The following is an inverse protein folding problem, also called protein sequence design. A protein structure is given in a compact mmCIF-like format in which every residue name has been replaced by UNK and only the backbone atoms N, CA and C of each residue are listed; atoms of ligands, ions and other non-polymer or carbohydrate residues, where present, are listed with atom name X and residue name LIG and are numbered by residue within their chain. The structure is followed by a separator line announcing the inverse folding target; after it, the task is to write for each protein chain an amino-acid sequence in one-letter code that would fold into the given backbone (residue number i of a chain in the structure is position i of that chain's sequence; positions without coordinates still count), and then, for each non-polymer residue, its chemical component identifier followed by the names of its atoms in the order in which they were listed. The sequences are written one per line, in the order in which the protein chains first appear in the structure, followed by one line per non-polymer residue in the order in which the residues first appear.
data_IF_993446517631
#
_entry.id   IF_993446517631
#
_cell.length_a   1.000
_cell.length_b   1.000
_cell.length_c   1.000
_cell.angle_alpha   90.00
_cell.angle_beta   90.00
_cell.angle_gamma   90.00
#
_symmetry.space_group_name_H-M   'P 1'
#
loop_
_entity.id
_entity.type
_entity.pdbx_description
1 polymer ?
#
# COMPACT_ATOMS: atom_id res chain seq x y z
N UNK A 1 -35.87 -1.54 -9.70
CA UNK A 1 -34.53 -1.62 -8.82
C UNK A 1 -33.67 -0.70 -9.23
N UNK A 2 -33.52 -0.13 -7.59
CA UNK A 2 -32.38 1.09 -8.03
C UNK A 2 -31.12 0.78 -8.51
N UNK A 3 -30.61 1.82 -9.37
CA UNK A 3 -29.02 1.43 -9.66
C UNK A 3 -28.30 1.53 -8.92
N UNK A 4 -27.80 0.47 -8.45
CA UNK A 4 -25.91 0.63 -7.26
C UNK A 4 -25.13 1.18 -8.20
N UNK A 5 -24.69 2.86 -7.50
CA UNK A 5 -23.76 3.24 -7.97
C UNK A 5 -22.68 2.79 -6.89
N UNK A 6 -20.95 2.08 -7.14
CA UNK A 6 -20.18 2.31 -6.31
C UNK A 6 -19.51 2.67 -6.84
N UNK A 7 -18.73 3.43 -5.99
CA UNK A 7 -17.84 4.80 -6.30
C UNK A 7 -16.50 3.81 -5.89
N UNK A 8 -15.27 3.92 -6.71
CA UNK A 8 -13.77 3.17 -5.97
C UNK A 8 -12.79 4.33 -5.97
N UNK A 9 -12.21 4.30 -5.04
CA UNK A 9 -11.04 5.41 -4.61
C UNK A 9 -9.86 5.12 -4.67
N UNK A 10 -9.40 5.88 -5.37
CA UNK A 10 -7.58 5.59 -5.58
C UNK A 10 -6.83 5.95 -4.19
N UNK A 11 -6.70 6.82 -3.51
CA UNK A 11 -6.64 7.38 -2.51
C UNK A 11 -6.90 7.08 -0.87
N UNK A 12 -6.29 7.26 0.46
CA UNK A 12 -6.89 7.07 1.54
C UNK A 12 -5.52 8.02 2.01
N UNK A 13 -6.50 8.82 2.87
CA UNK A 13 -5.14 9.97 3.67
C UNK A 13 -5.34 9.15 4.90
N UNK A 14 -4.02 8.65 5.52
CA UNK A 14 -4.11 8.19 7.09
C UNK A 14 -3.85 8.94 8.55
N UNK A 15 -4.25 9.03 9.56
CA UNK A 15 -4.27 9.98 10.22
C UNK A 15 -2.74 10.18 10.75
N UNK A 16 -1.84 9.57 10.49
CA UNK A 16 -0.39 9.90 10.03
C UNK A 16 0.28 10.58 8.98
N UNK A 17 -0.58 11.12 8.58
CA UNK A 17 -0.60 11.78 7.51
C UNK A 17 0.68 11.59 6.29
N UNK A 18 0.39 9.73 6.03
CA UNK A 18 0.53 9.11 4.89
C UNK A 18 -0.39 9.15 4.09
N UNK A 19 -0.38 9.35 2.35
CA UNK A 19 -1.25 9.03 1.53
C UNK A 19 -0.73 7.40 1.11
N UNK A 20 -2.22 6.52 1.29
CA UNK A 20 -2.08 5.13 1.09
C UNK A 20 -2.32 5.19 -0.62
N UNK A 21 -1.92 5.00 -1.55
CA UNK A 21 -2.88 4.66 -2.89
C UNK A 21 -3.03 3.23 -2.94
N UNK A 22 -4.00 3.40 -4.30
CA UNK A 22 -4.05 1.65 -4.86
C UNK A 22 -3.93 1.70 -6.34
N UNK A 23 -3.61 0.53 -6.47
CA UNK A 23 -3.27 -0.35 -7.64
C UNK A 23 -4.11 0.25 -8.34
N UNK A 24 -5.56 0.23 -8.42
CA UNK A 24 -6.28 1.00 -9.54
C UNK A 24 -6.22 2.65 -9.63
N UNK A 25 -5.68 3.14 -8.45
CA UNK A 25 -5.14 4.60 -8.92
C UNK A 25 -3.42 4.89 -9.73
N UNK A 26 -2.72 3.45 -9.46
CA UNK A 26 -1.16 3.31 -9.68
C UNK A 26 -1.65 2.68 -11.00
N UNK A 27 -2.78 1.97 -11.77
CA UNK A 27 -1.96 1.95 -12.89
C UNK A 27 -2.45 2.24 -13.99
N UNK A 28 -2.39 3.97 -13.78
CA UNK A 28 -2.05 5.05 -14.91
C UNK A 28 -0.89 6.29 -14.63
N UNK A 29 -0.32 5.63 -13.97
CA UNK A 29 1.21 6.38 -13.55
C UNK A 29 2.35 5.71 -14.37
N UNK A 30 3.17 6.68 -15.26
CA UNK A 30 4.13 6.25 -15.52
C UNK A 30 4.69 5.41 -15.40
N UNK A 31 5.81 4.80 -15.14
CA UNK A 31 7.01 3.49 -14.42
C UNK A 31 7.69 4.13 -13.74
N UNK A 32 7.75 5.45 -14.90
CA UNK A 32 9.54 6.56 -13.93
C UNK A 32 9.12 7.27 -12.40
N UNK A 33 7.62 7.54 -12.60
CA UNK A 33 7.62 8.10 -10.82
C UNK A 33 6.53 7.06 -9.93
N UNK A 34 6.50 6.46 -10.11
CA UNK A 34 5.86 5.07 -9.12
C UNK A 34 6.72 4.94 -7.83
N UNK A 35 6.58 6.16 -6.96
CA UNK A 35 7.06 5.37 -5.43
C UNK A 35 5.80 4.81 -5.44
N UNK A 36 5.96 3.30 -5.28
CA UNK A 36 4.85 2.59 -4.98
C UNK A 36 4.22 2.48 -3.22
N UNK A 37 2.73 2.77 -3.32
CA UNK A 37 2.09 3.14 -2.01
C UNK A 37 1.15 2.86 -2.00
N UNK A 38 0.75 1.66 -2.55
CA UNK A 38 -0.41 0.41 -2.90
C UNK A 38 -0.10 -0.59 -1.83
N UNK A 39 1.25 -0.82 -0.94
CA UNK A 39 0.69 -1.36 0.35
C UNK A 39 0.85 -0.96 1.25
N UNK A 40 0.48 -1.63 2.39
CA UNK A 40 -0.22 -1.18 3.64
C UNK A 40 0.07 -2.33 4.71
N UNK A 41 0.57 -1.95 5.70
CA UNK A 41 0.70 -2.70 6.97
C UNK A 41 -0.61 -2.34 7.49
N UNK A 42 -1.20 -3.46 7.69
CA UNK A 42 -2.47 -3.53 9.14
C UNK A 42 -2.61 -5.01 9.94
N UNK A 43 -3.15 -4.49 10.94
CA UNK A 43 -3.10 -5.52 12.16
C UNK A 43 -4.28 -6.68 11.92
N UNK A 44 -4.06 -7.95 12.09
CA UNK A 44 -5.50 -8.89 12.20
C UNK A 44 -4.90 -9.78 13.28
N UNK A 45 -6.16 -9.58 14.60
CA UNK A 45 -5.64 -10.63 14.87
C UNK A 45 -4.23 -10.48 16.16
N UNK A 46 -4.00 -9.06 16.39
CA UNK A 46 -2.23 -8.72 16.57
C UNK A 46 -1.57 -9.04 16.21
N UNK A 47 -1.98 -9.83 14.82
CA UNK A 47 -0.34 -10.26 14.37
C UNK A 47 -0.50 -9.01 12.47
N UNK A 48 0.25 -8.45 12.62
CA UNK A 48 0.88 -7.72 11.48
C UNK A 48 0.41 -8.54 10.43
N UNK A 49 -0.06 -8.04 9.11
CA UNK A 49 0.36 -8.67 7.81
C UNK A 49 0.33 -7.47 6.98
N UNK A 50 0.79 -7.76 5.71
CA UNK A 50 0.66 -6.78 4.45
C UNK A 50 -0.11 -7.04 3.26
N UNK A 51 -1.03 -6.29 2.80
CA UNK A 51 -1.83 -6.19 1.96
C UNK A 51 -1.44 -5.32 0.54
N UNK A 52 -1.57 -5.50 -0.35
CA UNK A 52 -1.72 -4.95 -1.74
C UNK A 52 -2.94 -4.22 -1.43
N UNK A 53 -3.00 -2.98 -1.79
CA UNK A 53 -4.47 -2.68 -2.04
C UNK A 53 -5.22 -2.43 -3.30
N UNK A 54 -6.20 -2.80 -3.58
CA UNK A 54 -6.76 -2.97 -5.06
C UNK A 54 -7.33 -1.40 -5.43
N UNK A 55 -8.13 -1.35 -4.23
CA UNK A 55 -9.11 0.05 -4.48
C UNK A 55 -9.45 0.31 -2.78
N UNK A 56 -9.78 1.43 -2.38
CA UNK A 56 -10.87 1.71 -1.47
C UNK A 56 -12.31 2.16 -1.67
N UNK A 57 -13.40 1.78 -0.89
CA UNK A 57 -14.52 1.88 -1.29
C UNK A 57 -15.16 2.35 0.19
N UNK A 58 -16.38 3.01 0.01
CA UNK A 58 -17.39 3.15 1.17
C UNK A 58 -18.67 2.63 0.97
N UNK A 59 -19.04 1.61 2.13
CA UNK A 59 -20.23 1.29 2.71
C UNK A 59 -20.70 1.60 3.65
N UNK A 60 -21.98 1.90 4.06
CA UNK A 60 -22.92 2.31 5.35
C UNK A 60 -21.76 3.54 6.18
N UNK A 61 -21.67 4.42 5.52
CA UNK A 61 -20.80 5.29 5.56
C UNK A 61 -19.92 5.33 6.48
N UNK A 62 -18.78 3.82 6.22
CA UNK A 62 -18.01 3.24 6.67
C UNK A 62 -16.81 2.86 5.61
N UNK A 63 -15.30 3.62 5.54
CA UNK A 63 -14.59 3.03 4.73
C UNK A 63 -13.52 1.88 4.91
N UNK A 64 -13.63 1.12 3.30
CA UNK A 64 -13.21 0.13 3.23
C UNK A 64 -12.26 -0.18 2.32
N UNK A 65 -11.27 -0.86 2.35
CA UNK A 65 -10.26 -1.41 1.21
C UNK A 65 -10.22 -2.93 1.14
N UNK A 66 -10.20 -3.23 -0.45
CA UNK A 66 -10.47 -4.39 -1.22
C UNK A 66 -8.50 -4.87 -1.24
N UNK A 67 -8.25 -5.88 -1.11
CA UNK A 67 -6.93 -5.94 -1.19
C UNK A 67 -6.30 -7.34 -1.42
N UNK A 68 -4.90 -7.73 -1.83
CA UNK A 68 -4.71 -9.07 -1.75
C UNK A 68 -3.35 -8.96 -0.97
N UNK A 69 -3.37 -10.04 -0.19
CA UNK A 69 -2.25 -10.11 1.29
C UNK A 69 -0.83 -10.80 0.69
N UNK A 70 -0.11 -10.81 1.32
CA UNK A 70 1.51 -10.99 0.96
C UNK A 70 1.08 -12.13 2.30
N UNK A 71 2.02 -13.21 1.53
CA UNK A 71 2.25 -14.34 2.20
C UNK A 71 2.93 -14.18 3.63
N UNK A 72 2.67 -14.80 4.80
CA UNK A 72 3.57 -14.29 6.15
C UNK A 72 5.05 -14.68 6.18
N UNK A 73 5.91 -14.18 6.57
CA UNK A 73 6.66 -13.93 6.44
C UNK A 73 7.99 -15.09 6.94
N UNK A 74 9.31 -15.23 6.42
CA UNK A 74 9.70 -16.27 7.12
C UNK A 74 10.22 -15.59 8.79
N UNK A 75 9.68 -16.60 9.77
CA UNK A 75 9.07 -16.50 11.35
C UNK A 75 11.02 -16.85 11.92
N UNK A 76 11.47 -17.56 10.80
CA UNK A 76 13.08 -17.99 11.55
C UNK A 76 13.83 -16.54 11.62
N UNK A 77 13.64 -16.08 10.43
CA UNK A 77 14.66 -14.99 10.06
C UNK A 77 14.05 -13.46 10.99
N UNK A 78 12.42 -13.65 10.68
CA UNK A 78 12.31 -12.20 11.85
C UNK A 78 12.62 -12.62 12.97
N UNK A 79 12.80 -13.99 13.83
CA UNK A 79 13.41 -14.30 14.53
C UNK A 79 14.92 -13.75 15.24
N UNK A 80 15.14 -14.38 14.37
CA UNK A 80 16.86 -14.23 14.45
C UNK A 80 17.50 -12.88 13.69
N UNK A 81 16.66 -12.43 13.38
CA UNK A 81 16.90 -11.00 13.17
C UNK A 81 16.08 -9.56 14.37
N UNK A 82 15.52 -10.20 15.41
CA UNK A 82 14.89 -9.47 16.09
C UNK A 82 13.59 -8.39 15.80
N UNK A 83 12.54 -9.37 14.61
CA UNK A 83 11.66 -8.31 14.27
C UNK A 83 11.95 -7.29 12.79
N UNK A 84 13.43 -7.07 13.09
CA UNK A 84 13.65 -6.45 11.50
C UNK A 84 13.73 -7.07 10.11
N UNK A 85 13.88 -7.57 9.90
CA UNK A 85 13.60 -8.67 8.71
C UNK A 85 12.68 -9.39 8.04
N UNK A 86 11.71 -8.57 7.82
CA UNK A 86 10.26 -9.21 7.28
C UNK A 86 10.52 -9.13 5.46
N UNK A 87 10.86 -10.91 5.54
CA UNK A 87 10.71 -11.46 4.32
C UNK A 87 9.80 -12.45 3.55
N UNK A 88 8.40 -12.04 2.65
CA UNK A 88 7.44 -12.86 2.27
C UNK A 88 7.51 -13.49 1.01
N UNK A 89 7.43 -14.50 0.93
CA UNK A 89 7.70 -15.76 -0.48
C UNK A 89 6.71 -15.54 -1.17
N UNK A 90 7.00 -14.67 -2.09
CA UNK A 90 6.42 -14.61 -3.17
C UNK A 90 5.11 -13.60 -3.40
N UNK A 91 3.89 -13.46 -4.33
CA UNK A 91 3.17 -12.37 -4.84
C UNK A 91 1.86 -12.51 -3.86
N UNK A 92 1.75 -11.47 -3.96
CA UNK A 92 -0.05 -11.12 -2.95
C UNK A 92 -1.09 -12.05 -3.71
N UNK A 93 -1.67 -12.51 -2.62
CA UNK A 93 -2.97 -13.34 -3.54
C UNK A 93 -3.57 -13.59 -2.18
N UNK A 94 -5.29 -13.84 -2.75
CA UNK A 94 -6.82 -13.71 -2.02
C UNK A 94 -6.90 -12.77 -2.45
N UNK A 95 -8.42 -12.39 -1.94
CA UNK A 95 -9.00 -11.46 -1.98
C UNK A 95 -9.53 -10.97 -0.51
N UNK A 96 -9.04 -10.13 0.59
CA UNK A 96 -9.97 -9.68 1.80
C UNK A 96 -10.53 -8.35 1.62
N UNK A 97 -11.58 -8.32 2.36
CA UNK A 97 -11.99 -6.50 2.33
C UNK A 97 -11.88 -6.60 3.96
N UNK A 98 -11.33 -5.26 4.10
CA UNK A 98 -11.08 -4.61 5.48
C UNK A 98 -11.45 -3.73 6.20
N UNK A 99 -11.96 -2.85 7.21
CA UNK A 99 -12.05 -2.11 7.00
C UNK A 99 -10.95 -0.53 7.28
N UNK A 100 -10.60 0.68 6.37
CA UNK A 100 -9.67 1.17 6.57
C UNK A 100 -8.76 1.58 7.78
N UNK A 101 -9.62 1.85 8.89
CA UNK A 101 -9.04 1.91 10.30
C UNK A 101 -8.55 1.15 10.89
N UNK A 102 -7.76 0.02 10.01
CA UNK A 102 -6.69 -0.94 10.28
C UNK A 102 -5.13 -0.63 9.69
N UNK A 103 -5.56 0.33 8.79
CA UNK A 103 -4.32 0.45 8.25
C UNK A 103 -3.77 1.52 9.06
N UNK A 104 -2.31 0.89 9.29
CA UNK A 104 -1.18 1.22 10.66
C UNK A 104 -0.35 2.11 9.80
N UNK A 105 0.09 1.95 8.84
CA UNK A 105 1.47 2.35 7.65
C UNK A 105 1.01 2.12 6.28
N UNK A 106 1.43 2.68 5.72
CA UNK A 106 2.05 2.57 4.17
C UNK A 106 3.67 2.16 4.22
N UNK A 107 3.74 1.54 3.33
CA UNK A 107 4.90 0.59 3.27
C UNK A 107 5.39 -0.06 1.74
N UNK A 108 6.60 -0.20 1.73
CA UNK A 108 7.09 -1.01 0.28
C UNK A 108 7.23 -2.16 0.63
N UNK A 109 6.88 -3.25 -0.57
CA UNK A 109 7.58 -4.48 -0.58
C UNK A 109 8.62 -4.80 -1.69
N UNK A 110 9.72 -4.38 -1.25
CA UNK A 110 10.72 -4.73 -2.16
C UNK A 110 11.00 -5.92 -2.82
N UNK A 111 11.16 -6.47 -4.08
CA UNK A 111 11.12 -8.00 -4.58
C UNK A 111 12.49 -7.77 -4.32
N UNK A 112 12.89 -9.07 -4.52
CA UNK A 112 14.10 -10.14 -4.77
C UNK A 112 14.22 -11.16 -5.14
N UNK A 113 14.94 -11.63 -5.93
CA UNK A 113 15.11 -12.94 -6.14
C UNK A 113 16.45 -13.62 -5.88
N UNK A 114 16.08 -14.34 -5.20
CA UNK A 114 16.86 -15.50 -4.28
C UNK A 114 17.15 -17.09 -4.65
N UNK A 115 18.05 -17.69 -5.22
CA UNK A 115 18.19 -18.80 -5.78
C UNK A 115 16.89 -19.27 -7.06
N UNK A 116 16.33 -17.98 -7.32
CA UNK A 116 15.16 -18.07 -8.36
C UNK A 116 13.65 -18.37 -7.60
N UNK A 117 13.78 -17.71 -6.46
CA UNK A 117 12.63 -17.79 -6.12
C UNK A 117 12.12 -16.24 -5.35
N UNK A 118 11.11 -16.03 -6.08
CA UNK A 118 10.78 -13.82 -5.81
C UNK A 118 10.38 -13.61 -4.34
N UNK A 119 11.14 -13.21 -3.46
CA UNK A 119 11.06 -12.84 -2.40
C UNK A 119 10.77 -11.54 -1.80
N UNK A 120 9.58 -10.93 -1.25
CA UNK A 120 9.69 -9.55 -1.00
C UNK A 120 10.22 -9.17 0.36
N UNK A 121 10.92 -7.58 0.80
CA UNK A 121 11.37 -7.16 1.51
C UNK A 121 10.08 -6.08 2.35
N UNK A 122 9.63 -6.47 3.40
CA UNK A 122 9.21 -4.87 3.33
C UNK A 122 9.97 -3.91 4.09
N UNK A 123 9.93 -2.28 3.37
CA UNK A 123 10.24 -1.53 4.23
C UNK A 123 9.51 -0.52 4.45
N UNK A 124 9.57 -0.06 5.71
CA UNK A 124 8.37 1.13 6.44
C UNK A 124 9.50 2.01 5.74
N UNK A 125 7.93 3.32 6.25
CA UNK A 125 8.10 4.64 5.73
C UNK A 125 8.38 5.51 6.85
N UNK A 126 9.49 5.87 7.68
CA UNK A 126 9.36 6.09 8.92
C UNK A 126 9.52 7.37 8.96
N UNK A 127 10.13 8.12 7.80
CA UNK A 127 10.69 8.91 7.99
C UNK A 127 9.80 10.16 7.10
N UNK A 128 8.47 9.73 6.92
CA UNK A 128 7.40 10.60 6.34
C UNK A 128 6.21 10.88 8.02
N UNK A 129 6.16 9.90 9.26
CA UNK A 129 5.60 9.99 10.65
C UNK A 129 6.36 11.20 11.19
N UNK A 130 8.05 11.67 10.75
CA UNK A 130 8.92 11.96 11.57
C UNK A 130 8.85 13.25 10.83
N UNK A 131 8.18 13.64 9.83
CA UNK A 131 8.01 14.89 8.44
C UNK A 131 6.67 15.34 9.14
N UNK A 132 5.70 14.87 9.23
CA UNK A 132 4.36 15.01 9.74
C UNK A 132 4.29 15.37 11.29
N UNK A 133 4.71 15.22 12.04
CA UNK A 133 5.47 15.70 13.41
C UNK A 133 5.83 16.94 13.20
N UNK A 134 6.88 17.61 12.11
CA UNK A 134 7.56 18.82 11.92
C UNK A 134 6.37 19.55 11.09
N UNK A 135 5.22 19.47 10.92
CA UNK A 135 3.99 19.96 10.29
C UNK A 135 4.27 20.04 8.56
N UNK A 136 4.95 19.03 8.02
CA UNK A 136 5.60 18.81 6.79
C UNK A 136 4.24 17.65 6.40
N UNK A 137 3.26 17.56 5.52
CA UNK A 137 2.38 17.17 5.13
C UNK A 137 3.04 16.10 3.23
N UNK A 138 3.00 14.91 3.38
CA UNK A 138 3.15 14.82 1.85
C UNK A 138 2.16 15.13 0.69
N UNK A 139 2.77 15.74 0.15
CA UNK A 139 2.27 16.37 -1.07
C UNK A 139 1.62 15.38 -2.14
N UNK A 140 0.75 15.90 -2.85
CA UNK A 140 0.13 14.57 -3.74
C UNK A 140 0.07 15.29 -4.85
N UNK A 141 1.49 14.97 -5.15
CA UNK A 141 1.75 15.35 -6.91
C UNK A 141 1.22 14.99 -8.52
N UNK A 142 -0.05 13.93 -8.30
CA UNK A 142 -0.62 13.47 -9.32
C UNK A 142 -0.92 14.08 -10.32
N UNK A 143 -1.01 15.50 -10.60
CA UNK A 143 -1.07 16.24 -11.53
C UNK A 143 -0.22 16.74 -12.37
N UNK A 144 1.06 16.45 -11.97
CA UNK A 144 2.54 16.65 -12.45
C UNK A 144 2.50 15.53 -13.34
N UNK A 145 2.45 14.43 -12.92
CA UNK A 145 2.65 13.04 -13.21
C UNK A 145 2.01 12.75 -14.39
N UNK A 146 0.31 13.04 -14.91
CA UNK A 146 -0.39 12.99 -16.01
C UNK A 146 -0.24 13.75 -17.16
N UNK A 147 0.35 15.90 -16.82
CA UNK A 147 0.77 16.34 -17.44
C UNK A 147 1.60 16.28 -18.21
N UNK A 148 2.79 15.67 -17.63
CA UNK A 148 4.33 14.91 -17.96
C UNK A 148 3.91 13.77 -19.51
N UNK A 149 3.36 12.81 -19.12
CA UNK A 149 2.51 12.05 -20.10
C UNK A 149 2.18 12.29 -21.12
N UNK A 150 1.00 13.55 -20.97
CA UNK A 150 0.72 14.51 -21.98
C UNK A 150 0.99 15.09 -23.05
N UNK A 151 2.02 15.65 -22.43
CA UNK A 151 3.64 16.26 -23.39
C UNK A 151 4.52 15.72 -24.05
N UNK A 152 4.67 14.10 -23.35
CA UNK A 152 5.92 13.19 -23.99
C UNK A 152 5.59 11.94 -25.52
N UNK A 153 3.77 12.50 -25.42
CA UNK A 153 2.81 11.72 -26.21
C UNK A 153 2.41 12.48 -27.37
N UNK A 154 2.91 13.88 -27.64
CA UNK A 154 2.79 14.95 -28.58
C UNK A 154 4.33 14.79 -29.41
#
# INVERSE_FOLDING_TARGET
MSKLRFKRWARLRLPNGQIARSVFGEANLSLRNVRKSSCVKINVNDRPCIVEVSYYFVANDVGYALGKRFPDPDEDLLRLSYGTVWAAPGLPHGRIVFSVARIQSVVAMIPYVLDGLEIFFLVEKPGLQMASMGGFEEEDNEAEDLEEEVALST
#
